data_IF_499327120405
#
_entry.id   IF_499327120405
#
_cell.length_a   1.000
_cell.length_b   1.000
_cell.length_c   1.000
_cell.angle_alpha   90.00
_cell.angle_beta   90.00
_cell.angle_gamma   90.00
#
_symmetry.space_group_name_H-M   'P 1'
#
loop_
_entity.id
_entity.type
_entity.pdbx_description
1 polymer ?
#
# COMPACT_ATOMS: atom_id res chain seq x y z
N UNK A 1 9.56 9.43 -17.97
CA UNK A 1 7.91 7.92 -17.94
C UNK A 1 6.78 8.95 -18.92
N UNK A 2 6.26 10.12 -18.25
CA UNK A 2 5.37 10.71 -19.04
C UNK A 2 5.55 10.88 -20.60
N UNK A 3 6.54 11.51 -21.25
CA UNK A 3 7.03 11.78 -22.39
C UNK A 3 6.85 10.40 -23.41
N UNK A 4 7.27 9.10 -22.56
CA UNK A 4 7.15 8.14 -23.41
C UNK A 4 5.87 7.10 -23.38
N UNK A 5 4.66 7.55 -22.15
CA UNK A 5 3.64 7.02 -21.96
C UNK A 5 3.31 6.02 -21.15
N UNK A 6 4.69 5.74 -20.15
CA UNK A 6 4.94 4.73 -19.53
C UNK A 6 4.21 5.29 -18.14
N UNK A 7 3.27 4.61 -17.38
CA UNK A 7 2.48 4.73 -16.19
C UNK A 7 3.09 4.73 -15.21
N UNK A 8 3.38 5.82 -14.76
CA UNK A 8 4.30 5.10 -13.01
C UNK A 8 3.54 4.66 -11.56
N UNK A 9 4.44 3.93 -11.12
CA UNK A 9 3.60 3.32 -10.07
C UNK A 9 3.89 3.92 -8.82
N UNK A 10 2.51 3.67 -8.19
CA UNK A 10 2.06 4.39 -6.38
C UNK A 10 1.81 2.83 -5.99
N UNK A 11 2.52 3.40 -4.50
CA UNK A 11 2.11 1.93 -3.87
C UNK A 11 2.38 2.53 -2.73
N UNK A 12 0.47 2.40 -2.42
CA UNK A 12 -0.12 3.24 -1.11
C UNK A 12 0.28 2.89 0.41
N UNK A 13 0.67 1.95 0.78
CA UNK A 13 1.57 1.40 2.07
C UNK A 13 2.42 2.73 2.26
N UNK A 14 3.23 2.98 1.32
CA UNK A 14 4.27 4.58 1.17
C UNK A 14 3.89 5.87 1.44
N UNK A 15 1.99 6.02 1.52
CA UNK A 15 1.60 7.27 1.50
C UNK A 15 1.91 7.87 3.35
N UNK A 16 1.80 7.26 4.10
CA UNK A 16 2.16 7.41 5.77
C UNK A 16 3.62 7.50 6.20
N UNK A 17 4.10 7.38 5.22
CA UNK A 17 5.87 8.12 5.24
C UNK A 17 6.08 9.44 5.91
N UNK A 18 6.63 9.79 6.66
CA UNK A 18 6.82 11.39 6.98
C UNK A 18 7.95 11.94 5.77
N UNK A 19 8.70 11.36 5.25
CA UNK A 19 9.41 11.95 4.10
C UNK A 19 9.20 12.26 2.71
N UNK A 20 8.13 11.22 2.32
CA UNK A 20 7.49 11.33 0.68
C UNK A 20 6.40 10.70 0.65
N UNK A 21 5.14 10.51 1.75
CA UNK A 21 4.26 10.19 1.56
C UNK A 21 3.52 10.81 0.50
N UNK A 22 3.33 11.99 0.86
CA UNK A 22 2.84 12.89 -0.04
C UNK A 22 2.08 12.32 -1.59
N UNK A 23 3.13 12.34 -2.65
CA UNK A 23 2.44 11.62 -3.88
C UNK A 23 2.28 10.41 -3.56
N UNK A 24 2.08 9.27 -2.65
CA UNK A 24 1.51 8.22 -2.69
C UNK A 24 -0.13 8.26 -1.79
N UNK A 25 -0.47 9.51 -2.04
CA UNK A 25 -1.80 9.47 -1.31
C UNK A 25 -2.66 9.75 -2.28
N UNK A 26 -3.94 9.05 -2.64
CA UNK A 26 -5.31 8.30 -3.48
C UNK A 26 -5.62 10.04 -4.35
N UNK A 27 -5.30 10.84 -3.43
CA UNK A 27 -6.04 12.24 -4.01
C UNK A 27 -4.81 13.03 -4.55
N UNK A 28 -3.49 12.97 -4.78
CA UNK A 28 -2.47 13.03 -5.69
C UNK A 28 -1.97 12.41 -6.89
N UNK A 29 -3.00 11.47 -6.76
CA UNK A 29 -2.30 10.26 -8.29
C UNK A 29 -2.79 11.07 -9.36
N UNK A 30 -1.84 10.99 -10.44
CA UNK A 30 -2.38 11.31 -11.77
C UNK A 30 -3.31 9.83 -11.90
N UNK A 31 -3.90 9.90 -13.11
CA UNK A 31 -4.89 8.98 -14.12
C UNK A 31 -4.02 8.14 -14.57
N UNK A 32 -3.00 8.55 -15.11
CA UNK A 32 -1.97 7.63 -15.72
C UNK A 32 -1.10 6.89 -14.83
N UNK A 33 -1.17 6.22 -14.07
CA UNK A 33 -0.67 5.33 -12.83
C UNK A 33 -1.27 4.23 -12.63
N UNK A 34 -0.42 3.29 -12.18
CA UNK A 34 -0.88 2.12 -11.66
C UNK A 34 -0.56 2.10 -10.07
N UNK A 35 -1.54 1.92 -9.41
CA UNK A 35 -1.82 1.57 -7.86
C UNK A 35 -1.62 0.40 -7.32
N UNK A 36 -0.49 0.51 -6.63
CA UNK A 36 -0.83 -0.70 -5.56
C UNK A 36 -0.91 -0.58 -3.86
N UNK A 37 -1.52 -1.31 -3.79
CA UNK A 37 -1.89 -1.42 -2.19
C UNK A 37 -0.38 -1.67 -1.23
N UNK A 38 -0.17 -2.57 -1.71
CA UNK A 38 1.75 -3.42 -1.62
C UNK A 38 1.98 -3.92 -2.32
N UNK A 39 3.18 -3.98 -2.88
CA UNK A 39 3.86 -4.95 -3.88
C UNK A 39 4.03 -6.27 -2.65
N UNK A 40 5.42 -8.06 -3.38
CA UNK A 40 5.77 -8.86 -3.27
C UNK A 40 6.71 -8.36 -2.13
N UNK A 41 7.42 -7.57 -2.21
CA UNK A 41 8.63 -6.78 -1.29
C UNK A 41 7.90 -6.26 -0.12
N UNK A 42 6.55 -6.09 0.12
CA UNK A 42 5.98 -5.35 1.04
C UNK A 42 5.34 -6.38 2.11
N UNK A 43 4.62 -6.06 3.16
CA UNK A 43 4.50 -6.85 3.91
C UNK A 43 3.18 -7.05 3.54
N UNK A 44 1.89 -7.86 4.17
CA UNK A 44 0.58 -8.13 3.51
C UNK A 44 0.18 -6.81 4.78
N UNK A 45 -1.35 -6.18 3.60
CA UNK A 45 -1.69 -5.07 4.48
C UNK A 45 -2.22 -5.49 6.23
N UNK A 46 -2.86 -6.47 6.83
CA UNK A 46 -2.34 -6.73 7.79
C UNK A 46 -1.30 -6.90 8.71
N UNK A 47 -0.53 -7.38 8.48
CA UNK A 47 0.75 -7.48 8.92
C UNK A 47 1.41 -5.91 9.00
N UNK A 48 1.39 -5.46 7.86
CA UNK A 48 1.85 -3.42 7.88
C UNK A 48 0.92 -3.04 9.42
N UNK A 49 -0.34 -3.23 8.84
CA UNK A 49 -1.12 -2.14 10.05
C UNK A 49 -1.08 -3.04 11.36
N UNK A 50 -0.86 -4.27 11.72
CA UNK A 50 -0.63 -4.31 12.97
C UNK A 50 0.78 -4.71 13.46
N UNK A 51 1.99 -4.74 12.44
CA UNK A 51 3.52 -5.16 13.06
C UNK A 51 4.50 -4.29 12.80
N UNK A 52 4.45 -4.03 11.12
CA UNK A 52 5.81 -3.67 10.35
C UNK A 52 5.61 -2.23 10.07
N UNK A 53 4.69 -1.07 10.38
CA UNK A 53 4.02 -0.06 10.47
C UNK A 53 4.62 0.67 11.71
N UNK A 54 4.99 2.00 11.45
CA UNK A 54 5.57 3.17 12.35
C UNK A 54 4.23 3.24 13.22
N UNK A 55 4.06 3.55 14.30
CA UNK A 55 3.18 4.23 15.82
C UNK A 55 2.58 5.72 14.62
N UNK A 56 3.31 5.92 14.03
CA UNK A 56 2.90 7.66 12.88
C UNK A 56 2.46 7.10 11.81
N UNK A 57 2.63 6.29 11.58
CA UNK A 57 2.21 5.45 9.87
C UNK A 57 0.88 5.11 10.34
N UNK A 58 0.50 4.38 11.29
CA UNK A 58 -0.39 3.47 11.69
C UNK A 58 -1.68 4.85 11.91
N UNK A 59 -1.52 5.46 12.92
CA UNK A 59 -2.28 6.79 13.24
C UNK A 59 -2.53 7.71 12.38
N UNK A 60 -1.74 7.95 10.99
CA UNK A 60 -2.21 8.98 9.78
C UNK A 60 -2.98 8.05 9.03
N UNK A 61 -2.81 6.62 8.94
CA UNK A 61 -3.66 5.97 8.05
C UNK A 61 -5.17 5.81 9.01
N UNK A 62 -5.18 5.74 10.09
CA UNK A 62 -6.30 5.60 10.63
C UNK A 62 -7.19 6.96 10.52
N UNK A 63 -6.44 8.04 10.40
CA UNK A 63 -7.01 9.38 10.63
C UNK A 63 -7.58 9.91 9.19
N UNK A 64 -6.45 9.13 7.99
CA UNK A 64 -6.80 9.21 6.72
C UNK A 64 -8.81 8.60 6.54
N UNK A 65 -8.81 7.32 6.75
CA UNK A 65 -9.75 6.48 6.70
C UNK A 65 -11.24 6.62 7.20
N UNK A 66 -10.98 8.14 7.95
CA UNK A 66 -12.49 8.71 8.41
C UNK A 66 -13.36 7.99 9.10
N UNK A 67 -13.24 6.63 9.63
CA UNK A 67 -13.97 5.54 10.39
C UNK A 67 -13.21 4.69 11.46
N UNK A 68 -12.31 5.19 12.02
CA UNK A 68 -11.50 4.03 12.74
C UNK A 68 -11.31 2.78 12.47
N UNK A 69 -11.81 2.47 11.45
CA UNK A 69 -11.93 1.11 11.34
C UNK A 69 -11.14 0.31 10.00
N UNK A 70 -9.93 1.46 9.88
CA UNK A 70 -9.28 0.72 9.17
C UNK A 70 -8.46 -0.42 8.94
N UNK A 71 -9.55 -1.31 8.49
CA UNK A 71 -8.78 -2.49 8.10
C UNK A 71 -8.04 -2.47 6.57
N UNK A 72 -7.41 -3.76 6.12
CA UNK A 72 -6.94 -4.02 4.60
C UNK A 72 -8.07 -3.58 3.80
N UNK A 73 -9.66 -4.16 4.11
CA UNK A 73 -10.06 -4.07 3.44
C UNK A 73 -10.41 -2.29 2.89
N UNK A 74 -9.96 -1.32 4.11
CA UNK A 74 -10.35 -0.33 3.65
C UNK A 74 -8.92 0.59 3.01
N UNK A 75 -7.92 0.19 2.90
CA UNK A 75 -6.79 0.24 2.07
C UNK A 75 -7.17 -0.58 0.57
N UNK A 76 -7.74 -1.60 0.55
CA UNK A 76 -8.30 -2.27 -0.74
C UNK A 76 -9.02 -1.00 -1.62
N UNK A 77 -10.07 -0.51 -0.62
CA UNK A 77 -11.09 0.17 -1.75
C UNK A 77 -10.70 1.24 -1.75
N UNK A 78 -9.60 2.80 -1.12
CA UNK A 78 -8.95 3.28 -0.99
C UNK A 78 -8.35 3.27 -2.60
N UNK A 79 -7.56 2.51 -2.70
CA UNK A 79 -6.92 2.33 -4.07
C UNK A 79 -7.25 1.61 -4.88
N UNK A 80 -8.89 0.96 -4.99
CA UNK A 80 -10.19 0.93 -5.89
C UNK A 80 -10.54 2.20 -6.61
N UNK A 81 -10.83 2.69 -5.33
CA UNK A 81 -11.66 4.03 -5.65
C UNK A 81 -10.61 5.02 -5.75
N UNK A 82 -9.47 5.22 -5.91
CA UNK A 82 -8.57 6.63 -6.39
C UNK A 82 -8.81 6.31 -8.39
N UNK A 83 -8.01 7.36 -8.42
CA UNK A 83 -8.34 8.01 -10.33
C UNK A 83 -7.21 7.14 -10.73
N UNK A 84 -6.16 6.27 -10.14
CA UNK A 84 -5.52 5.48 -11.09
C UNK A 84 -6.10 4.57 -12.13
N UNK A 85 -5.39 4.72 -13.47
CA UNK A 85 -6.34 3.75 -14.81
C UNK A 85 -6.15 2.09 -14.30
N UNK A 86 -5.34 1.67 -13.47
CA UNK A 86 -5.25 0.21 -12.50
C UNK A 86 -4.93 0.48 -11.50
N UNK A 87 -5.58 -0.57 -11.11
CA UNK A 87 -5.69 -0.60 -9.66
C UNK A 87 -4.96 -2.48 -9.10
N UNK A 88 -3.66 -2.98 -8.18
CA UNK A 88 -3.36 -3.73 -8.19
C UNK A 88 -3.37 -4.21 -6.90
N UNK A 89 -4.11 -5.23 -6.20
CA UNK A 89 -3.77 -5.65 -4.78
C UNK A 89 -3.08 -7.19 -4.91
N UNK A 90 -2.53 -7.31 -4.10
CA UNK A 90 -1.71 -8.83 -3.58
C UNK A 90 -2.71 -9.73 -3.17
N UNK A 91 -2.74 -11.24 -3.76
CA UNK A 91 -3.91 -12.08 -2.73
C UNK A 91 -3.65 -12.28 -1.86
N UNK A 92 -3.00 -11.75 -0.86
CA UNK A 92 -3.09 -11.98 0.51
C UNK A 92 -3.62 -11.18 1.00
N UNK A 93 -3.64 -9.96 0.43
CA UNK A 93 -5.12 -8.40 1.03
C UNK A 93 -5.98 -9.37 0.66
N UNK A 94 -6.60 -10.00 0.18
CA UNK A 94 -7.91 -10.21 0.13
C UNK A 94 -8.62 -11.24 1.11
N UNK A 95 -7.63 -12.35 1.48
CA UNK A 95 -8.17 -12.96 2.94
C UNK A 95 -8.08 -11.82 3.71
N UNK A 96 -7.12 -11.09 3.85
CA UNK A 96 -6.78 -10.36 4.97
C UNK A 96 -5.79 -11.17 6.33
N UNK A 97 -4.73 -11.91 4.54
CA UNK A 97 -3.20 -12.40 5.57
C UNK A 97 -2.40 -11.51 6.53
N UNK A 98 -1.88 -12.09 7.72
CA UNK A 98 -0.57 -11.20 8.18
C UNK A 98 0.74 -11.25 7.92
N UNK A 99 1.78 -10.73 7.92
CA UNK A 99 3.14 -10.99 8.42
C UNK A 99 3.45 -11.92 7.67
N UNK A 100 2.38 -13.07 8.47
CA UNK A 100 2.96 -14.61 7.67
C UNK A 100 2.88 -14.99 6.48
N UNK A 101 2.17 -14.24 5.49
CA UNK A 101 1.66 -14.24 4.43
C UNK A 101 2.62 -13.40 3.43
N UNK A 102 3.54 -12.82 4.08
CA UNK A 102 4.26 -11.84 3.05
C UNK A 102 5.72 -12.34 2.27
N UNK A 103 5.68 -12.46 0.97
CA UNK A 103 6.42 -12.92 -0.04
C UNK A 103 7.31 -12.61 -0.03
N UNK A 104 8.03 -11.67 0.07
CA UNK A 104 9.62 -10.84 0.00
C UNK A 104 10.19 -10.07 1.31
N UNK A 105 10.82 -10.40 2.03
CA UNK A 105 11.84 -9.42 2.96
C UNK A 105 12.83 -9.24 2.09
N UNK A 106 12.94 -7.82 1.51
CA UNK A 106 14.73 -7.32 0.96
C UNK A 106 15.78 -7.36 2.07
N UNK A 107 16.40 -7.43 1.44
CA UNK A 107 17.68 -7.85 2.21
C UNK A 107 18.05 -8.85 2.98
N UNK A 108 17.18 -10.14 2.71
CA UNK A 108 17.13 -11.36 3.78
C UNK A 108 17.23 -12.73 2.32
N UNK A 109 18.04 -13.99 2.73
CA UNK A 109 18.84 -14.83 1.89
C UNK A 109 17.60 -16.28 2.73
N UNK A 110 16.94 -16.90 2.36
CA UNK A 110 16.33 -18.15 2.74
C UNK A 110 14.91 -18.08 3.07
N UNK A 111 14.68 -18.55 4.43
CA UNK A 111 13.71 -19.16 4.91
C UNK A 111 12.52 -18.13 5.09
N UNK A 112 12.78 -16.52 4.31
CA UNK A 112 11.63 -15.79 4.78
C UNK A 112 11.67 -14.68 3.54
N UNK A 113 12.07 -15.32 2.08
CA UNK A 113 11.22 -15.12 1.32
C UNK A 113 10.84 -15.97 0.18
#
# INVERSE_FOLDING_TARGET
MEQFGFQGMRVFQFAFNCCEGDRFLPHNYPRACVVYAGTHDNDALVGWLTGSSTDAERRDALRYYLCGNANNWAFVRAAWMSVADTALITMQDLPGLGSEARMNLPGTSGTHN
#
